data_IF_858238331113
#
_entry.id   IF_858238331113
#
_cell.length_a   1.000
_cell.length_b   1.000
_cell.length_c   1.000
_cell.angle_alpha   90.00
_cell.angle_beta   90.00
_cell.angle_gamma   90.00
#
_symmetry.space_group_name_H-M   'P 1'
#
loop_
_entity.id
_entity.type
_entity.pdbx_description
1 polymer ?
#
# COMPACT_ATOMS: atom_id res chain seq x y z
N UNK A 1 15.12 -64.44 -52.04
CA UNK A 1 16.69 -64.08 -51.54
C UNK A 1 16.16 -62.12 -51.76
N UNK A 2 16.68 -62.04 -50.65
CA UNK A 2 16.86 -60.16 -50.58
C UNK A 2 15.66 -59.27 -50.99
N UNK A 3 14.48 -58.91 -50.47
CA UNK A 3 14.12 -57.56 -50.01
C UNK A 3 15.13 -56.91 -49.55
N UNK A 4 15.28 -55.48 -49.82
CA UNK A 4 16.85 -54.48 -50.33
C UNK A 4 16.48 -53.12 -50.39
N UNK A 5 15.41 -52.47 -49.98
CA UNK A 5 15.61 -50.88 -49.61
C UNK A 5 15.62 -49.95 -50.39
N UNK A 6 14.68 -49.30 -50.78
CA UNK A 6 14.70 -47.90 -51.31
C UNK A 6 15.17 -47.00 -49.63
N UNK A 7 16.27 -46.06 -50.02
CA UNK A 7 16.91 -45.88 -48.95
C UNK A 7 15.67 -44.63 -48.90
N UNK A 8 14.56 -44.69 -47.97
CA UNK A 8 13.75 -44.16 -47.26
C UNK A 8 14.77 -42.81 -46.91
N UNK A 9 14.70 -41.72 -47.43
CA UNK A 9 14.77 -40.05 -46.83
C UNK A 9 14.25 -40.20 -45.93
N UNK A 10 14.24 -40.66 -44.47
CA UNK A 10 14.00 -40.24 -43.33
C UNK A 10 14.06 -38.42 -43.87
N UNK A 11 12.99 -38.08 -44.28
CA UNK A 11 12.68 -36.43 -43.59
C UNK A 11 12.00 -36.92 -41.77
N UNK A 12 13.63 -36.96 -41.27
CA UNK A 12 13.79 -36.93 -39.57
C UNK A 12 13.19 -35.36 -40.29
N UNK A 13 12.48 -34.89 -39.73
CA UNK A 13 12.23 -33.54 -39.96
C UNK A 13 13.16 -33.15 -38.15
N UNK A 14 13.91 -32.34 -38.81
CA UNK A 14 14.98 -31.26 -37.95
C UNK A 14 13.57 -30.79 -36.92
N UNK A 15 13.09 -31.58 -36.27
CA UNK A 15 11.93 -30.86 -35.56
C UNK A 15 12.83 -29.90 -34.42
N UNK A 16 13.09 -28.88 -34.54
CA UNK A 16 13.09 -27.61 -34.40
C UNK A 16 13.23 -27.82 -32.76
N UNK A 17 14.67 -28.58 -32.17
CA UNK A 17 14.84 -28.62 -30.67
C UNK A 17 14.39 -27.06 -30.46
N UNK A 18 13.05 -26.68 -29.53
CA UNK A 18 12.94 -25.49 -29.15
C UNK A 18 14.14 -25.40 -28.35
N UNK A 19 14.70 -24.24 -28.83
CA UNK A 19 16.00 -23.97 -27.79
C UNK A 19 15.01 -23.40 -26.25
N UNK A 20 15.88 -24.16 -25.55
CA UNK A 20 15.67 -24.03 -23.93
C UNK A 20 15.76 -22.69 -23.62
N UNK A 21 15.04 -21.25 -23.74
CA UNK A 21 14.79 -20.18 -23.61
C UNK A 21 14.58 -19.99 -22.25
N UNK A 22 15.45 -19.04 -21.69
CA UNK A 22 15.65 -18.71 -20.10
C UNK A 22 13.69 -17.99 -19.82
N UNK A 23 12.97 -18.76 -19.61
CA UNK A 23 11.50 -18.22 -18.71
C UNK A 23 11.82 -16.62 -18.37
N UNK A 24 12.62 -16.12 -18.54
CA UNK A 24 12.70 -14.82 -17.97
C UNK A 24 13.16 -14.06 -19.09
N UNK A 25 13.62 -14.25 -20.26
CA UNK A 25 13.83 -13.77 -21.32
C UNK A 25 12.90 -12.77 -21.92
N UNK A 26 11.79 -13.30 -21.63
CA UNK A 26 10.69 -12.73 -22.20
C UNK A 26 9.71 -11.89 -21.45
N UNK A 27 10.58 -10.99 -20.29
CA UNK A 27 10.50 -10.15 -19.18
C UNK A 27 10.99 -8.91 -19.18
N UNK A 28 10.50 -8.29 -18.39
CA UNK A 28 10.72 -6.61 -18.50
C UNK A 28 10.72 -6.09 -17.15
N UNK A 29 11.16 -5.63 -16.75
CA UNK A 29 11.44 -4.81 -15.40
C UNK A 29 10.96 -3.07 -15.41
N UNK A 30 10.19 -2.89 -14.61
CA UNK A 30 9.53 -1.67 -13.94
C UNK A 30 10.19 -1.28 -12.53
N UNK A 31 10.00 -0.04 -12.48
CA UNK A 31 10.32 0.47 -11.12
C UNK A 31 8.91 1.25 -10.58
N UNK A 32 8.33 0.50 -9.45
CA UNK A 32 7.34 1.42 -8.70
C UNK A 32 7.37 2.29 -7.71
N UNK A 33 6.75 3.79 -8.52
CA UNK A 33 7.11 4.57 -7.80
C UNK A 33 5.81 5.26 -6.84
N UNK A 34 6.09 5.48 -5.72
CA UNK A 34 5.23 5.84 -4.49
C UNK A 34 4.75 7.14 -4.97
N UNK A 35 3.35 7.71 -4.35
CA UNK A 35 2.67 8.97 -4.50
C UNK A 35 3.98 10.19 -3.75
N UNK A 36 3.93 11.19 -3.98
CA UNK A 36 4.78 12.15 -3.14
C UNK A 36 4.08 12.42 -1.42
N UNK A 37 2.84 11.83 -1.27
CA UNK A 37 2.31 11.57 -0.16
C UNK A 37 3.65 11.10 1.26
N UNK A 38 4.55 10.41 -0.10
CA UNK A 38 5.39 9.60 1.34
C UNK A 38 7.05 9.98 1.27
N UNK A 39 8.05 9.96 1.97
CA UNK A 39 9.17 10.19 2.02
C UNK A 39 9.83 9.82 0.64
N UNK A 40 9.86 8.08 0.50
CA UNK A 40 10.09 7.21 -0.22
C UNK A 40 10.03 7.38 -1.45
N UNK A 41 10.00 7.76 -2.89
CA UNK A 41 9.27 7.58 -4.19
C UNK A 41 9.45 6.07 -4.50
N UNK A 42 10.88 5.53 -4.85
CA UNK A 42 11.39 4.71 -5.33
C UNK A 42 11.01 3.48 -3.86
N UNK A 43 9.77 2.83 -4.11
CA UNK A 43 9.38 1.77 -3.35
C UNK A 43 10.41 -0.12 -3.94
N UNK A 44 10.79 -0.39 -5.19
CA UNK A 44 11.58 -1.35 -5.56
C UNK A 44 10.48 -1.53 -7.07
N UNK A 45 10.95 -3.06 -7.87
CA UNK A 45 10.91 -3.38 -8.83
C UNK A 45 9.61 -4.60 -9.05
N UNK A 46 8.95 -4.41 -10.32
CA UNK A 46 7.86 -5.46 -10.97
C UNK A 46 8.09 -5.75 -12.17
N UNK A 47 7.77 -7.12 -12.23
CA UNK A 47 7.96 -7.58 -13.50
C UNK A 47 6.85 -8.22 -14.60
N UNK A 48 6.94 -7.71 -15.51
CA UNK A 48 5.60 -7.98 -16.73
C UNK A 48 6.52 -8.78 -17.64
N UNK A 49 5.41 -9.23 -18.71
CA UNK A 49 6.06 -10.35 -19.74
C UNK A 49 5.85 -9.01 -20.73
N UNK A 50 6.89 -9.18 -21.52
CA UNK A 50 7.04 -8.50 -22.42
C UNK A 50 5.84 -8.20 -23.97
N UNK A 51 5.58 -7.12 -24.41
CA UNK A 51 4.28 -6.77 -25.01
C UNK A 51 4.42 -7.67 -26.24
N UNK A 52 3.23 -8.47 -26.64
CA UNK A 52 3.13 -9.19 -27.88
C UNK A 52 2.29 -9.01 -28.72
N UNK A 53 2.38 -8.52 -29.69
CA UNK A 53 1.28 -8.24 -30.70
C UNK A 53 0.54 -7.12 -30.13
N UNK A 54 -0.76 -7.74 -29.39
CA UNK A 54 -2.07 -6.79 -28.81
C UNK A 54 -1.74 -6.54 -27.71
N UNK A 55 -1.17 -7.55 -27.03
CA UNK A 55 -0.86 -7.57 -25.57
C UNK A 55 0.15 -6.69 -24.67
N UNK A 56 0.10 -5.48 -24.70
CA UNK A 56 0.92 -4.75 -24.26
C UNK A 56 1.22 -5.25 -22.85
N UNK A 57 2.32 -4.59 -22.24
CA UNK A 57 3.13 -5.07 -21.00
C UNK A 57 2.56 -3.99 -19.49
N UNK A 58 1.98 -2.45 -20.15
CA UNK A 58 1.43 -1.71 -19.52
C UNK A 58 0.01 -2.15 -19.10
N UNK A 59 -0.81 -2.72 -20.13
CA UNK A 59 -2.34 -2.94 -19.67
C UNK A 59 -2.13 -4.18 -18.55
N UNK A 60 -0.99 -5.13 -18.50
CA UNK A 60 -1.21 -5.93 -17.45
C UNK A 60 -0.50 -5.42 -16.14
N UNK A 61 0.09 -4.49 -16.07
CA UNK A 61 0.53 -3.76 -15.03
C UNK A 61 -0.44 -2.97 -14.12
N UNK A 62 -1.32 -2.64 -15.58
CA UNK A 62 -2.53 -1.22 -14.28
C UNK A 62 -3.13 -2.54 -13.75
N UNK A 63 -3.66 -2.02 -12.34
CA UNK A 63 -4.28 -2.72 -11.51
C UNK A 63 -4.16 -3.69 -10.95
N UNK A 64 -2.37 -3.53 -10.71
CA UNK A 64 -1.91 -4.18 -9.91
C UNK A 64 -1.86 -3.29 -8.30
N UNK A 65 -1.78 -4.62 -7.01
CA UNK A 65 -1.75 -3.59 -5.96
C UNK A 65 -0.29 -4.42 -5.40
N UNK A 66 0.20 -3.19 -5.04
CA UNK A 66 1.32 -3.11 -4.06
C UNK A 66 1.10 -3.71 -2.42
N UNK A 67 1.34 -4.20 -1.81
CA UNK A 67 1.26 -4.49 -0.56
C UNK A 67 3.01 -3.99 0.59
N UNK A 68 3.11 -2.77 1.05
CA UNK A 68 4.35 -2.26 1.06
C UNK A 68 4.24 -1.95 2.38
N UNK A 69 5.34 -1.73 3.28
CA UNK A 69 5.34 -1.30 4.90
C UNK A 69 5.51 0.28 4.80
N UNK A 70 4.93 0.82 5.84
CA UNK A 70 4.67 2.05 6.01
C UNK A 70 6.36 2.62 6.35
N UNK A 71 6.88 1.67 7.21
CA UNK A 71 8.19 2.05 7.89
C UNK A 71 9.11 2.78 6.46
N UNK A 72 9.11 1.61 5.44
CA UNK A 72 10.10 1.20 4.30
C UNK A 72 9.60 3.07 3.32
N UNK A 73 8.47 3.39 3.71
CA UNK A 73 7.65 4.22 2.59
C UNK A 73 8.00 6.03 3.38
N UNK A 74 8.25 5.37 4.83
CA UNK A 74 8.59 6.88 5.39
C UNK A 74 9.76 7.38 6.28
N UNK A 75 10.39 6.05 6.10
CA UNK A 75 11.61 5.87 6.79
C UNK A 75 11.91 6.36 8.65
N UNK A 76 10.93 5.88 8.84
CA UNK A 76 10.16 5.72 10.32
C UNK A 76 10.11 4.54 10.82
N UNK A 77 11.09 4.22 11.38
CA UNK A 77 10.68 2.54 12.24
C UNK A 77 9.48 2.07 13.00
N UNK A 78 9.23 3.49 14.10
CA UNK A 78 8.04 3.12 14.42
C UNK A 78 6.88 2.49 13.78
N UNK A 79 6.21 2.64 12.61
CA UNK A 79 5.47 2.55 12.00
C UNK A 79 5.39 0.99 11.53
N UNK A 80 6.43 0.34 11.51
CA UNK A 80 6.43 -1.04 11.06
C UNK A 80 4.85 -1.93 10.78
N UNK A 81 4.11 -1.79 12.00
CA UNK A 81 3.39 -2.39 12.20
C UNK A 81 1.93 -2.15 11.10
N UNK A 82 2.18 -1.16 9.94
CA UNK A 82 1.13 -0.76 8.96
C UNK A 82 1.95 -1.24 7.63
N UNK A 83 0.88 -1.80 7.04
CA UNK A 83 0.53 -2.03 5.41
C UNK A 83 0.13 -0.89 4.89
N UNK A 84 0.65 -0.36 3.60
CA UNK A 84 -0.09 0.80 2.43
C UNK A 84 -0.22 -0.03 1.61
N UNK A 85 -1.51 -0.46 1.02
CA UNK A 85 -1.51 -0.82 -0.21
C UNK A 85 -2.01 0.24 -1.43
N UNK A 86 -0.86 0.10 -2.59
CA UNK A 86 -0.46 0.97 -3.32
C UNK A 86 -0.98 0.53 -4.85
N UNK A 87 -1.74 1.02 -5.81
CA UNK A 87 -2.55 0.16 -7.10
C UNK A 87 -1.82 1.04 -8.14
N UNK A 88 -1.51 0.29 -8.83
CA UNK A 88 -0.72 0.58 -10.73
C UNK A 88 -1.96 1.37 -11.32
N UNK A 89 -1.83 2.41 -11.20
CA UNK A 89 -3.10 3.34 -12.13
C UNK A 89 -2.39 3.46 -13.70
N UNK A 90 -0.77 4.17 -13.52
CA UNK A 90 -0.36 4.68 -15.08
C UNK A 90 1.08 4.39 -15.24
N UNK A 91 1.67 3.57 -16.27
CA UNK A 91 2.98 3.29 -16.62
C UNK A 91 3.76 4.47 -17.19
N UNK A 92 4.63 5.24 -16.77
CA UNK A 92 5.81 5.93 -18.00
C UNK A 92 6.63 5.39 -18.13
N UNK A 93 6.90 4.85 -19.41
CA UNK A 93 8.37 4.73 -20.10
C UNK A 93 8.06 2.99 -18.96
N UNK A 94 9.47 2.98 -18.28
CA UNK A 94 9.72 1.63 -17.00
C UNK A 94 9.17 2.15 -15.59
N UNK A 95 8.61 3.61 -15.40
CA UNK A 95 7.74 3.92 -14.23
C UNK A 95 6.72 3.20 -14.20
N UNK A 96 6.46 2.86 -12.90
CA UNK A 96 5.01 2.42 -12.59
C UNK A 96 4.35 3.57 -12.03
N UNK A 97 3.78 4.80 -11.80
CA UNK A 97 2.83 5.25 -10.95
C UNK A 97 1.86 5.09 -9.98
N UNK A 98 2.19 4.93 -8.75
CA UNK A 98 0.98 4.11 -8.20
C UNK A 98 -0.01 5.41 -7.31
N UNK A 99 -0.91 4.95 -7.01
CA UNK A 99 -2.17 5.37 -6.06
C UNK A 99 -2.24 4.83 -4.68
N UNK A 100 -3.12 5.61 -3.46
CA UNK A 100 -3.61 4.40 -2.36
C UNK A 100 -4.50 4.20 -2.82
N UNK A 101 -4.70 2.92 -2.62
CA UNK A 101 -5.74 1.55 -2.42
C UNK A 101 -6.37 1.26 -0.81
N UNK A 102 -5.39 1.15 -0.07
CA UNK A 102 -5.86 0.63 1.42
C UNK A 102 -4.53 0.90 2.11
N UNK A 103 -4.99 0.76 3.59
CA UNK A 103 -4.56 0.70 4.91
C UNK A 103 -4.41 -0.68 6.01
N UNK A 104 -3.87 -1.15 5.78
CA UNK A 104 -3.72 -2.65 7.38
C UNK A 104 -2.94 -2.65 8.34
N UNK A 105 -3.38 -2.94 8.90
CA UNK A 105 -2.41 -2.86 10.13
C UNK A 105 -1.69 -4.54 10.55
N UNK A 106 -0.96 -4.76 10.80
CA UNK A 106 -0.20 -6.13 10.57
C UNK A 106 -0.88 -7.35 11.66
N UNK A 107 -0.70 -8.54 11.28
CA UNK A 107 -1.30 -9.30 12.30
C UNK A 107 -1.15 -9.12 13.57
N UNK A 108 0.52 -9.37 13.77
CA UNK A 108 1.23 -9.33 14.93
C UNK A 108 1.17 -8.43 16.30
N UNK A 109 0.83 -7.15 15.63
CA UNK A 109 0.46 -5.55 16.37
C UNK A 109 -0.61 -5.75 16.67
N UNK A 110 -2.22 -6.09 15.62
CA UNK A 110 -3.70 -6.43 16.12
C UNK A 110 -3.92 -7.41 17.45
N UNK A 111 -2.76 -8.36 17.43
CA UNK A 111 -2.71 -9.53 18.01
C UNK A 111 -2.00 -9.06 19.36
N UNK A 112 -1.60 -8.64 19.47
CA UNK A 112 -0.28 -7.76 20.71
C UNK A 112 -1.44 -6.59 21.47
N UNK A 113 -2.64 -5.82 21.05
CA UNK A 113 -3.17 -5.26 21.34
C UNK A 113 -4.23 -5.46 22.05
N UNK A 114 -4.85 -7.05 21.61
CA UNK A 114 -5.76 -7.72 22.21
C UNK A 114 -5.72 -8.35 23.20
N UNK A 115 -6.28 -7.47 24.66
CA UNK A 115 -6.23 -8.41 26.01
C UNK A 115 -7.39 -8.90 26.43
N UNK A 116 -7.13 -10.04 27.65
CA UNK A 116 -8.38 -10.45 28.32
C UNK A 116 -8.36 -8.88 29.37
N UNK A 117 -10.06 -8.90 29.89
CA UNK A 117 -10.14 -8.53 30.95
C UNK A 117 -10.39 -6.67 30.45
N UNK A 118 -10.46 -6.71 29.10
CA UNK A 118 -11.03 -5.41 28.08
C UNK A 118 -11.68 -5.64 27.36
N UNK A 119 -12.73 -4.67 27.34
CA UNK A 119 -13.70 -4.10 26.42
C UNK A 119 -12.76 -3.85 24.53
N UNK A 120 -13.40 -4.64 24.30
CA UNK A 120 -12.93 -4.05 22.40
C UNK A 120 -13.84 -3.83 21.84
N UNK A 121 -13.71 -2.26 21.63
CA UNK A 121 -14.78 -1.25 20.58
C UNK A 121 -14.98 -0.97 19.03
N UNK A 122 -14.95 -1.67 18.49
CA UNK A 122 -14.48 -1.55 16.72
C UNK A 122 -15.69 -0.49 16.12
N UNK A 123 -15.41 0.47 15.28
CA UNK A 123 -16.66 1.27 14.68
C UNK A 123 -15.49 1.41 13.17
N UNK A 124 -17.12 1.36 12.29
CA UNK A 124 -16.56 1.20 10.94
C UNK A 124 -17.59 2.56 10.52
N UNK A 125 -17.27 3.40 9.44
CA UNK A 125 -17.89 4.16 8.40
C UNK A 125 -17.44 4.69 7.31
N UNK A 126 -18.59 4.82 6.18
CA UNK A 126 -18.52 5.03 4.64
C UNK A 126 -17.77 6.46 4.82
N UNK A 127 -17.41 6.74 4.01
CA UNK A 127 -17.19 8.33 4.12
C UNK A 127 -16.87 8.85 2.74
N UNK A 128 -17.05 10.22 2.28
CA UNK A 128 -16.55 10.66 0.75
C UNK A 128 -15.73 11.50 1.26
N UNK A 129 -14.60 11.29 0.67
CA UNK A 129 -13.75 12.66 0.70
C UNK A 129 -13.84 13.91 -0.58
N UNK A 130 -13.54 15.05 -0.46
CA UNK A 130 -13.47 16.25 -1.16
C UNK A 130 -13.30 16.11 -2.73
N UNK A 131 -12.02 14.99 -2.72
CA UNK A 131 -12.07 14.99 -4.38
C UNK A 131 -12.78 13.36 -5.02
N UNK A 132 -13.80 13.01 -4.06
CA UNK A 132 -15.02 12.19 -4.63
C UNK A 132 -13.94 10.22 -4.97
N UNK A 133 -13.34 10.59 -3.40
CA UNK A 133 -13.02 9.40 -3.15
C UNK A 133 -14.08 8.42 -1.74
N UNK A 134 -14.68 7.51 -2.43
CA UNK A 134 -15.73 6.72 -0.89
C UNK A 134 -14.77 5.60 -0.60
N UNK A 135 -14.32 6.08 0.88
CA UNK A 135 -13.75 5.34 1.85
C UNK A 135 -14.77 4.71 3.24
N UNK A 136 -13.96 3.37 3.25
CA UNK A 136 -14.40 2.30 4.52
C UNK A 136 -13.69 2.52 5.87
N UNK A 137 -13.67 2.98 6.58
CA UNK A 137 -12.50 3.07 7.41
C UNK A 137 -13.38 2.43 8.49
N UNK A 138 -12.21 1.88 8.92
CA UNK A 138 -12.65 0.55 10.68
C UNK A 138 -11.34 1.18 11.84
N UNK A 139 -11.77 1.20 12.74
CA UNK A 139 -11.56 1.49 14.06
C UNK A 139 -11.68 0.53 15.06
N UNK A 140 -10.47 0.59 15.81
CA UNK A 140 -10.59 -0.21 17.10
C UNK A 140 -10.17 0.60 18.79
N UNK A 141 -10.59 0.20 19.65
CA UNK A 141 -9.88 0.85 20.33
C UNK A 141 -10.37 0.36 21.42
N UNK A 142 -9.83 0.29 22.74
CA UNK A 142 -9.52 -0.63 23.77
C UNK A 142 -10.13 0.26 25.39
N UNK A 143 -11.16 -0.63 26.44
CA UNK A 143 -11.34 0.37 27.38
C UNK A 143 -9.79 0.48 28.24
N UNK A 144 -9.41 1.20 28.44
CA UNK A 144 -8.13 1.47 29.49
C UNK A 144 -8.64 1.58 30.72
N UNK A 145 -7.47 0.71 31.84
CA UNK A 145 -7.37 0.48 33.25
C UNK A 145 -7.15 2.31 34.00
N UNK A 146 -7.73 2.46 34.72
CA UNK A 146 -7.64 3.77 35.48
C UNK A 146 -6.54 3.34 36.81
N UNK A 147 -5.72 4.44 37.06
CA UNK A 147 -4.82 4.39 37.83
C UNK A 147 -5.21 3.96 39.41
N UNK A 148 -5.22 3.05 40.42
CA UNK A 148 -5.91 2.93 41.67
C UNK A 148 -7.19 2.07 42.01
N UNK A 149 -7.68 1.66 40.88
CA UNK A 149 -8.73 0.55 40.54
C UNK A 149 -8.39 -0.43 41.33
N UNK A 150 -9.45 -0.96 42.10
CA UNK A 150 -9.29 -2.17 42.82
C UNK A 150 -9.65 -3.23 41.89
N UNK A 151 -10.62 -3.34 40.53
CA UNK A 151 -11.25 -4.27 40.15
C UNK A 151 -10.34 -4.77 39.02
N UNK A 152 -9.39 -5.73 39.12
CA UNK A 152 -8.67 -6.36 38.05
C UNK A 152 -9.25 -6.39 36.10
N UNK A 153 -10.50 -5.60 35.93
CA UNK A 153 -11.56 -5.63 34.62
C UNK A 153 -11.97 -4.23 34.72
N UNK A 154 -11.77 -4.08 33.16
CA UNK A 154 -11.97 -2.33 33.17
C UNK A 154 -13.01 -2.55 31.67
N UNK A 155 -14.44 -3.58 32.34
CA UNK A 155 -15.60 -3.45 31.39
C UNK A 155 -16.03 -2.23 31.03
N UNK A 156 -16.58 -2.00 29.27
CA UNK A 156 -17.48 -0.73 29.54
C UNK A 156 -19.17 -1.48 29.65
N UNK A 157 -19.87 -0.75 29.95
CA UNK A 157 -21.15 -1.28 30.07
C UNK A 157 -22.20 -1.10 28.30
N UNK A 158 -22.59 -1.96 28.13
CA UNK A 158 -23.58 -2.15 26.67
C UNK A 158 -23.92 -0.57 26.57
N UNK A 159 -24.51 0.09 26.65
CA UNK A 159 -24.88 1.71 26.94
C UNK A 159 -23.61 2.54 26.52
N UNK A 160 -22.13 2.80 27.50
CA UNK A 160 -21.09 3.21 27.31
C UNK A 160 -20.75 2.95 25.73
N UNK A 161 -20.24 1.43 25.46
CA UNK A 161 -20.29 1.18 24.18
C UNK A 161 -20.60 1.33 23.08
N UNK A 162 -22.07 1.88 22.93
CA UNK A 162 -22.59 2.33 21.98
C UNK A 162 -22.30 3.79 21.94
N UNK A 163 -22.29 4.41 23.11
CA UNK A 163 -22.17 5.71 22.85
C UNK A 163 -20.95 6.24 22.20
N UNK A 164 -19.54 5.60 22.48
CA UNK A 164 -18.26 5.17 22.23
C UNK A 164 -18.30 5.05 20.27
N UNK A 165 -18.90 4.31 20.43
CA UNK A 165 -19.02 3.86 18.73
C UNK A 165 -19.64 5.17 18.15
N UNK A 166 -20.75 5.46 18.35
CA UNK A 166 -21.58 7.09 17.75
C UNK A 166 -20.13 8.03 17.54
N UNK A 167 -20.05 8.28 18.70
CA UNK A 167 -18.75 9.71 19.06
C UNK A 167 -17.29 9.14 17.77
N UNK A 168 -17.52 7.41 17.91
CA UNK A 168 -15.60 7.49 16.86
C UNK A 168 -16.33 7.79 15.14
N UNK A 169 -17.58 7.32 15.17
CA UNK A 169 -18.19 7.27 13.82
C UNK A 169 -18.38 8.84 13.07
N UNK A 170 -18.50 9.50 14.43
CA UNK A 170 -18.98 11.16 14.26
C UNK A 170 -17.72 11.83 14.08
N UNK A 171 -16.55 11.49 14.75
CA UNK A 171 -14.95 11.76 14.96
C UNK A 171 -14.73 11.44 13.19
N UNK A 172 -14.47 10.54 13.04
CA UNK A 172 -14.31 9.94 11.36
C UNK A 172 -14.55 10.54 10.43
N UNK A 173 -16.18 10.50 10.50
CA UNK A 173 -17.17 11.52 9.31
C UNK A 173 -16.12 12.40 9.34
N UNK A 174 -16.45 13.71 10.64
CA UNK A 174 -15.95 15.43 10.33
C UNK A 174 -14.48 15.31 10.12
N UNK A 175 -13.46 14.52 10.08
CA UNK A 175 -12.24 14.64 9.94
C UNK A 175 -12.23 14.40 8.61
N UNK A 176 -12.24 13.22 8.39
CA UNK A 176 -12.05 12.27 6.80
C UNK A 176 -12.78 13.19 5.88
N UNK A 177 -13.51 13.66 6.23
CA UNK A 177 -15.10 14.80 4.98
C UNK A 177 -13.79 15.83 4.69
N UNK A 178 -13.29 16.51 5.55
CA UNK A 178 -12.74 17.75 5.01
C UNK A 178 -11.49 17.78 4.33
N UNK A 179 -11.17 16.61 3.98
CA UNK A 179 -9.47 16.41 3.73
C UNK A 179 -9.56 15.92 1.55
N UNK A 180 -8.99 16.33 1.14
CA UNK A 180 -8.49 15.50 -0.02
C UNK A 180 -7.72 14.00 0.32
N UNK A 181 -7.80 13.17 -0.47
CA UNK A 181 -6.97 11.84 -0.30
C UNK A 181 -5.83 11.75 0.09
N UNK A 182 -5.07 12.73 -0.50
CA UNK A 182 -3.55 13.11 -0.60
C UNK A 182 -3.39 13.48 1.34
N UNK A 183 -4.37 14.20 1.29
CA UNK A 183 -4.25 14.99 3.29
C UNK A 183 -4.45 14.02 4.39
N UNK A 184 -5.60 13.71 3.92
CA UNK A 184 -6.05 12.32 4.58
C UNK A 184 -5.07 11.14 4.38
N UNK A 185 -4.51 10.87 3.75
CA UNK A 185 -3.10 9.79 4.14
C UNK A 185 -1.96 10.36 5.11
N UNK A 186 -2.03 11.43 4.96
CA UNK A 186 -0.75 12.34 5.91
C UNK A 186 -1.43 12.62 7.28
N UNK A 187 -2.27 12.47 7.42
CA UNK A 187 -3.34 12.40 8.90
C UNK A 187 -3.44 11.04 9.44
N UNK A 188 -3.34 9.87 8.75
CA UNK A 188 -3.56 9.00 9.27
C UNK A 188 -1.80 8.24 9.42
N UNK A 189 -0.67 8.99 9.14
CA UNK A 189 0.38 9.18 9.62
C UNK A 189 0.79 8.82 10.73
N UNK A 190 0.66 10.11 11.18
CA UNK A 190 0.89 10.49 13.05
C UNK A 190 -0.21 9.97 14.08
N UNK A 191 -1.65 8.95 13.28
CA UNK A 191 -2.46 9.21 14.28
C UNK A 191 -3.59 10.12 14.66
N UNK A 192 -3.64 11.13 13.81
CA UNK A 192 -4.37 12.14 14.72
C UNK A 192 -5.54 12.01 14.45
N UNK A 193 -6.07 11.29 13.57
CA UNK A 193 -7.77 10.95 13.35
C UNK A 193 -8.01 9.82 14.82
N UNK A 194 -6.79 9.17 15.10
CA UNK A 194 -7.43 8.34 16.53
C UNK A 194 -7.17 9.02 18.05
N UNK A 195 -5.76 10.25 18.04
CA UNK A 195 -5.53 10.80 19.06
C UNK A 195 -6.62 11.62 18.97
N UNK A 196 -7.39 12.42 18.33
CA UNK A 196 -8.67 13.35 18.55
C UNK A 196 -10.10 12.12 18.94
N UNK A 197 -10.00 10.98 18.68
CA UNK A 197 -11.10 9.55 19.00
C UNK A 197 -10.74 9.70 20.62
N UNK A 198 -9.73 9.21 20.85
CA UNK A 198 -9.40 8.94 22.24
C UNK A 198 -9.80 10.17 23.35
N UNK A 199 -8.94 11.50 22.80
CA UNK A 199 -9.71 12.58 23.82
C UNK A 199 -10.84 12.78 23.90
N UNK A 200 -11.82 12.18 22.65
CA UNK A 200 -13.27 12.61 22.74
C UNK A 200 -14.32 11.84 23.68
N UNK A 201 -13.21 10.70 23.74
CA UNK A 201 -14.21 9.05 24.31
C UNK A 201 -13.73 9.04 25.67
N UNK A 202 -12.65 9.72 26.69
CA UNK A 202 -12.33 9.89 27.50
C UNK A 202 -13.44 10.38 28.26
N UNK A 203 -14.58 11.31 28.04
CA UNK A 203 -15.60 12.09 28.53
C UNK A 203 -16.65 10.36 29.12
N UNK A 204 -16.62 9.55 28.08
CA UNK A 204 -17.77 8.14 28.27
C UNK A 204 -16.79 7.74 29.06
N UNK A 205 -15.67 6.53 29.05
CA UNK A 205 -15.21 5.59 29.22
C UNK A 205 -13.60 5.82 28.51
N UNK A 206 -12.44 5.88 29.64
CA UNK A 206 -10.92 6.12 29.49
C UNK A 206 -10.78 4.98 28.28
N UNK A 207 -10.48 5.36 26.99
CA UNK A 207 -9.71 4.09 25.79
C UNK A 207 -8.05 4.29 25.77
N UNK A 208 -7.47 3.05 25.24
CA UNK A 208 -6.31 3.12 25.01
C UNK A 208 -6.12 2.14 23.68
N UNK A 209 -4.90 2.46 23.05
CA UNK A 209 -4.80 1.89 21.90
C UNK A 209 -5.94 1.87 20.67
N UNK A 210 -6.15 3.46 20.49
CA UNK A 210 -7.03 3.97 19.55
C UNK A 210 -6.12 3.78 18.43
N UNK A 211 -7.07 2.48 17.34
CA UNK A 211 -6.25 3.25 16.02
C UNK A 211 -7.29 2.84 15.05
N UNK A 212 -6.58 3.42 13.85
CA UNK A 212 -7.62 3.16 12.66
C UNK A 212 -6.94 2.23 11.94
N UNK A 213 -7.60 0.74 12.17
CA UNK A 213 -6.88 -0.47 11.58
C UNK A 213 -6.78 -1.29 10.22
N UNK A 214 -7.70 -0.50 9.83
CA UNK A 214 -7.91 -0.75 8.11
C UNK A 214 -8.66 0.15 7.43
N UNK A 215 -8.34 0.48 6.45
CA UNK A 215 -9.24 1.32 5.32
C UNK A 215 -9.25 0.63 4.23
N UNK A 216 -10.69 0.85 3.12
CA UNK A 216 -10.51 0.53 2.32
C UNK A 216 -10.79 1.10 1.22
N UNK A 217 -10.68 1.51 -0.32
CA UNK A 217 -11.14 2.36 -0.88
C UNK A 217 -12.63 1.60 -1.48
N UNK A 218 -13.62 2.37 -1.72
CA UNK A 218 -14.78 1.36 -2.31
C UNK A 218 -15.09 1.82 -3.63
N UNK A 219 -14.94 3.18 -3.78
CA UNK A 219 -14.88 3.73 -4.95
C UNK A 219 -14.36 5.28 -5.19
N UNK A 220 -13.19 5.11 -6.33
CA UNK A 220 -12.67 6.01 -7.31
C UNK A 220 -13.28 6.60 -7.88
N UNK A 221 -13.00 8.07 -7.61
CA UNK A 221 -13.19 9.18 -8.95
C UNK A 221 -13.35 8.83 -10.20
N UNK A 222 -13.48 9.15 -11.48
CA UNK A 222 -13.03 8.89 -12.68
C UNK A 222 -11.28 9.07 -12.79
N UNK A 223 -10.72 8.08 -13.76
CA UNK A 223 -9.30 8.13 -13.59
C UNK A 223 -8.90 9.19 -14.28
N UNK A 224 -8.26 10.22 -14.09
CA UNK A 224 -7.52 11.28 -14.45
C UNK A 224 -6.15 11.27 -14.84
N UNK A 225 -5.40 10.48 -15.66
CA UNK A 225 -3.80 11.35 -15.79
C UNK A 225 -2.59 11.79 -15.30
N UNK A 226 -3.64 13.30 -15.59
CA UNK A 226 -3.16 14.72 -15.21
C UNK A 226 -2.87 14.40 -13.83
N UNK A 227 -4.06 13.87 -12.61
CA UNK A 227 -4.24 14.19 -11.46
C UNK A 227 -3.19 13.13 -10.91
N UNK A 228 -2.84 12.10 -11.51
CA UNK A 228 -1.77 10.85 -11.19
C UNK A 228 -0.30 11.53 -11.43
N UNK A 229 -0.22 12.51 -12.73
CA UNK A 229 0.79 13.25 -12.69
C UNK A 229 1.31 14.24 -11.36
N UNK A 230 0.21 15.28 -10.99
CA UNK A 230 0.73 16.12 -9.97
C UNK A 230 0.82 15.42 -8.93
N UNK A 231 0.39 13.70 -8.66
CA UNK A 231 1.12 13.15 -7.23
C UNK A 231 2.21 12.89 -7.24
N UNK A 232 2.80 12.56 -8.42
CA UNK A 232 4.57 12.26 -8.80
C UNK A 232 5.34 12.84 -9.00
N UNK A 233 5.03 14.69 -9.60
CA UNK A 233 5.32 15.70 -9.92
C UNK A 233 6.07 16.29 -9.21
N UNK A 234 4.93 16.63 -7.73
CA UNK A 234 5.73 17.35 -6.71
C UNK A 234 6.92 16.79 -5.96
N UNK A 235 7.45 15.92 -6.39
CA UNK A 235 8.59 15.50 -5.87
C UNK A 235 10.47 15.66 -6.21
N UNK A 236 10.00 16.02 -7.71
CA UNK A 236 10.90 16.65 -8.88
C UNK A 236 11.90 17.31 -8.30
N UNK A 237 11.40 18.37 -7.50
CA UNK A 237 12.09 19.71 -6.75
C UNK A 237 12.87 19.39 -5.78
N UNK A 238 12.30 18.46 -5.26
CA UNK A 238 12.62 17.81 -3.98
C UNK A 238 14.12 16.87 -4.48
N UNK A 239 13.98 16.38 -5.63
CA UNK A 239 15.25 15.06 -5.89
C UNK A 239 16.10 15.82 -6.24
N UNK A 240 16.10 16.88 -6.68
CA UNK A 240 17.33 17.30 -7.39
C UNK A 240 18.48 17.92 -6.67
N UNK A 241 17.99 17.74 -5.26
CA UNK A 241 18.85 18.44 -3.89
C UNK A 241 19.71 16.97 -3.47
N UNK A 242 19.57 16.16 -4.08
CA UNK A 242 20.10 14.92 -3.22
C UNK A 242 20.50 14.02 -4.34
N UNK A 243 21.52 14.12 -5.55
CA UNK A 243 22.15 12.82 -5.99
C UNK A 243 23.28 13.32 -5.58
N UNK A 244 24.01 12.40 -4.88
CA UNK A 244 25.36 12.24 -4.45
C UNK A 244 26.10 11.91 -6.39
N UNK A 245 26.67 13.64 -7.21
CA UNK A 245 27.22 13.34 -7.95
C UNK A 245 28.50 12.79 -8.26
N UNK A 246 28.80 11.22 -8.30
CA UNK A 246 30.23 10.49 -8.47
C UNK A 246 29.07 9.17 -8.09
N UNK A 247 28.54 8.31 -8.61
CA UNK A 247 28.31 7.17 -9.24
C UNK A 247 29.55 6.64 -10.44
N UNK A 248 31.38 6.78 -10.11
CA UNK A 248 32.35 6.80 -10.94
C UNK A 248 31.82 5.22 -11.62
N UNK A 249 31.96 4.55 -12.79
CA UNK A 249 31.53 3.34 -13.56
C UNK A 249 33.07 2.62 -13.28
N UNK A 250 33.54 1.70 -12.52
CA UNK A 250 34.59 0.96 -12.40
C UNK A 250 34.87 -0.05 -13.29
N UNK A 251 34.22 0.03 -14.40
CA UNK A 251 34.52 -1.12 -15.28
C UNK A 251 35.04 -0.46 -16.39
N UNK A 252 35.03 0.69 -16.75
CA UNK A 252 35.97 1.40 -17.41
C UNK A 252 37.35 1.79 -17.24
N UNK A 253 37.66 1.93 -15.69
CA UNK A 253 39.11 2.02 -15.26
C UNK A 253 40.41 1.09 -15.92
N UNK A 254 39.86 0.16 -16.23
CA UNK A 254 40.96 -1.20 -16.69
C UNK A 254 41.04 -1.40 -18.09
N UNK A 255 40.22 -0.08 -18.95
CA UNK A 255 40.98 -0.06 -20.31
C UNK A 255 42.04 0.87 -20.57
N UNK A 256 41.87 1.58 -19.79
CA UNK A 256 43.47 2.71 -20.00
C UNK A 256 44.76 2.52 -18.94
N UNK A 257 45.23 1.33 -19.47
CA UNK A 257 46.69 1.49 -18.93
C UNK A 257 47.50 1.04 -20.08
#
# INVERSE_FOLDING_TARGET
>A
MAIGKNKRITKAGSGNKKKIVDVFARKEHYIVKAPCYFNVTNIGNTIVSKSHGLNKSEDSLKGRIFDINMADLQKDEGQCHRKVQLICEEVQGRNVLTEFHGLRVTRDYLCSQIRKRHTIIEANTEIVTLDGFTLRLFCFGFTKDTYGKKKINCYAKSSQQRAIRARMIRIMRQEASKYQLRDLVKCFIPEGISKKIEKACNVIYPLHSVSIFKVKVIKKPRQDSSRIFEIHTATAEAASVNEPAEAKNLLTANLAA
#
